data_IF_156087095361
#
_entry.id   IF_156087095361
#
_cell.length_a   1.000
_cell.length_b   1.000
_cell.length_c   1.000
_cell.angle_alpha   90.00
_cell.angle_beta   90.00
_cell.angle_gamma   90.00
#
_symmetry.space_group_name_H-M   'P 1'
#
loop_
_entity.id
_entity.type
_entity.pdbx_description
1 polymer ?
#
# COMPACT_ATOMS: atom_id res chain seq x y z
N UNK A 1 -0.76 -20.66 -3.24
CA UNK A 1 -0.07 -20.04 -1.94
C UNK A 1 -1.22 -20.62 -0.66
N UNK A 2 -0.22 -21.40 0.32
CA UNK A 2 -0.79 -21.54 1.37
C UNK A 2 -2.08 -21.24 2.31
N UNK A 3 -3.07 -20.17 1.47
CA UNK A 3 -4.48 -19.83 2.26
C UNK A 3 -4.31 -18.62 2.85
N UNK A 4 -3.11 -17.50 2.62
CA UNK A 4 -3.06 -16.02 3.21
C UNK A 4 -4.27 -15.27 2.38
N UNK A 5 -4.29 -14.59 2.58
CA UNK A 5 -5.10 -13.08 1.77
C UNK A 5 -4.17 -12.17 0.98
N UNK A 6 -4.56 -11.52 0.44
CA UNK A 6 -3.87 -10.70 -0.13
C UNK A 6 -3.42 -9.46 0.51
N UNK A 7 -2.41 -8.61 -0.18
CA UNK A 7 -1.75 -7.69 -0.03
C UNK A 7 -3.13 -6.38 -0.55
N UNK A 8 -3.36 -5.22 0.70
CA UNK A 8 -4.00 -4.24 0.16
C UNK A 8 -3.20 -3.58 -1.07
N UNK A 9 -4.00 -2.76 -1.69
CA UNK A 9 -3.27 -2.46 -3.56
C UNK A 9 -2.73 -1.04 -3.04
N UNK A 10 -1.46 -0.55 -3.90
CA UNK A 10 -1.13 1.08 -3.44
C UNK A 10 -2.40 2.07 -4.25
N UNK A 11 -2.81 2.81 -3.40
CA UNK A 11 -3.53 4.31 -3.77
C UNK A 11 -2.95 5.19 -3.39
N UNK A 12 -3.18 5.88 -4.38
CA UNK A 12 -2.32 7.46 -4.50
C UNK A 12 -3.74 8.48 -4.63
N UNK A 13 -3.52 9.76 -3.58
CA UNK A 13 -4.34 10.47 -3.27
C UNK A 13 -4.30 11.84 -3.11
N UNK A 14 -4.26 12.67 -4.07
CA UNK A 14 -4.28 14.33 -3.67
C UNK A 14 -5.18 14.95 -2.53
N UNK A 15 -4.94 15.74 -2.02
CA UNK A 15 -6.08 16.03 -0.89
C UNK A 15 -7.07 15.53 -0.14
N UNK A 16 -6.37 14.29 0.18
CA UNK A 16 -6.79 13.45 0.87
C UNK A 16 -8.54 13.81 2.04
N UNK A 17 -9.17 13.36 2.24
CA UNK A 17 -9.96 14.36 3.09
C UNK A 17 -10.84 15.50 2.89
N UNK A 18 -10.25 15.95 1.97
CA UNK A 18 -11.34 17.21 1.72
C UNK A 18 -12.14 17.14 0.34
N UNK A 19 -12.91 18.43 0.01
CA UNK A 19 -13.58 18.70 -0.99
C UNK A 19 -12.84 18.63 -2.62
N UNK A 20 -11.48 18.58 -2.33
CA UNK A 20 -10.47 18.68 -3.77
C UNK A 20 -9.74 17.24 -3.61
N UNK A 21 -10.24 16.53 -2.89
CA UNK A 21 -9.71 14.77 -3.08
C UNK A 21 -9.81 13.76 -4.75
N UNK A 22 -8.63 13.81 -5.39
CA UNK A 22 -8.26 12.85 -6.34
C UNK A 22 -7.44 11.94 -6.10
N UNK A 23 -8.13 10.30 -6.60
CA UNK A 23 -7.52 9.30 -6.44
C UNK A 23 -7.53 8.88 -7.73
N UNK A 24 -6.10 8.63 -7.83
CA UNK A 24 -5.24 8.22 -9.31
C UNK A 24 -4.80 6.39 -8.77
N UNK A 25 -4.86 5.83 -9.54
CA UNK A 25 -3.91 4.61 -9.90
C UNK A 25 -2.82 4.70 -10.30
N UNK A 26 -1.99 3.43 -11.45
CA UNK A 26 -0.76 3.83 -11.87
C UNK A 26 -0.49 5.17 -12.60
N UNK A 27 0.30 5.77 -11.92
CA UNK A 27 0.68 7.30 -12.91
C UNK A 27 2.01 7.31 -13.14
N UNK A 28 2.41 7.97 -14.50
CA UNK A 28 3.46 7.93 -14.94
C UNK A 28 4.32 10.04 -14.16
N UNK A 29 3.56 10.52 -14.45
CA UNK A 29 3.12 11.82 -13.82
C UNK A 29 2.15 12.16 -13.68
N UNK A 30 1.95 13.11 -12.49
CA UNK A 30 0.89 13.94 -11.70
C UNK A 30 1.53 15.22 -11.49
N UNK A 31 0.52 16.14 -12.52
CA UNK A 31 0.68 17.85 -12.69
C UNK A 31 -0.39 18.39 -10.79
N UNK A 32 0.96 18.97 -9.97
CA UNK A 32 0.09 19.07 -8.81
C UNK A 32 0.52 21.04 -8.69
N UNK A 33 -0.90 21.23 -7.82
CA UNK A 33 -0.57 22.60 -7.63
C UNK A 33 -0.17 23.27 -5.84
N UNK A 34 0.78 24.40 -6.11
CA UNK A 34 1.39 24.86 -4.70
C UNK A 34 -0.25 24.65 -3.52
N UNK A 35 0.23 23.90 -2.45
CA UNK A 35 -0.84 23.33 -1.31
C UNK A 35 -1.55 22.43 -1.90
N UNK A 36 -1.10 21.83 -3.15
CA UNK A 36 -1.56 20.15 -2.72
C UNK A 36 -1.24 19.20 -2.06
N UNK A 37 -1.72 18.22 -1.15
CA UNK A 37 -1.01 17.52 -0.22
C UNK A 37 -1.41 15.90 -1.05
N UNK A 38 -0.03 15.56 -1.13
CA UNK A 38 -0.47 13.99 -1.76
C UNK A 38 0.00 13.12 -0.89
N UNK A 39 -1.40 11.86 -0.32
CA UNK A 39 -0.86 10.59 0.04
C UNK A 39 -0.61 9.75 -0.64
N UNK A 40 0.31 8.56 0.04
CA UNK A 40 0.77 7.42 -1.03
C UNK A 40 0.66 6.31 0.02
N UNK A 41 -0.24 5.60 -0.03
CA UNK A 41 -0.48 4.59 0.50
C UNK A 41 0.27 3.07 -0.14
N UNK A 42 1.54 2.97 0.25
CA UNK A 42 2.01 1.68 -0.32
C UNK A 42 1.37 0.33 0.04
N UNK A 43 1.58 -0.64 -1.24
CA UNK A 43 1.16 -1.55 -1.18
C UNK A 43 1.39 -2.66 0.05
N UNK A 44 0.65 -3.00 -0.01
CA UNK A 44 0.99 -4.40 1.00
C UNK A 44 1.87 -5.13 0.85
N UNK A 45 2.05 -6.63 1.74
CA UNK A 45 2.59 -7.83 1.13
C UNK A 45 1.57 -8.60 0.90
N UNK A 46 0.79 -10.02 0.82
CA UNK A 46 0.20 -10.93 0.95
C UNK A 46 0.64 -12.03 2.06
N UNK A 47 -0.33 -12.10 2.55
CA UNK A 47 -0.45 -12.70 3.70
C UNK A 47 0.01 -14.60 3.63
N UNK A 48 0.45 -15.30 4.13
CA UNK A 48 0.81 -16.78 4.06
C UNK A 48 0.01 -17.70 5.70
N UNK A 49 -0.14 -18.43 4.93
CA UNK A 49 -0.92 -19.57 6.12
C UNK A 49 -2.53 -19.03 6.27
N UNK A 50 -3.14 -19.87 7.00
CA UNK A 50 -4.72 -19.66 7.23
C UNK A 50 -4.37 -18.34 8.46
N UNK A 51 -5.08 -17.51 8.47
CA UNK A 51 -4.95 -16.24 9.53
C UNK A 51 -5.63 -16.46 10.70
N UNK A 52 -6.22 -17.69 11.13
CA UNK A 52 -6.91 -18.02 12.34
C UNK A 52 -6.56 -18.79 12.71
N UNK A 53 -5.18 -19.36 12.64
CA UNK A 53 -4.09 -20.12 12.88
C UNK A 53 -2.99 -19.29 13.73
N UNK A 54 -3.15 -17.80 12.79
CA UNK A 54 -1.99 -17.17 13.98
C UNK A 54 -2.02 -17.19 15.45
N UNK A 55 -0.93 -17.22 16.32
CA UNK A 55 -0.99 -17.31 17.52
C UNK A 55 -2.03 -15.84 18.33
N UNK A 56 -2.95 -16.21 18.91
CA UNK A 56 -3.60 -15.01 19.65
C UNK A 56 -2.65 -14.35 20.49
N UNK A 57 -1.40 -14.32 21.10
CA UNK A 57 -0.78 -14.07 21.80
C UNK A 57 0.26 -12.98 21.36
N UNK A 58 0.59 -13.75 19.49
CA UNK A 58 1.40 -12.63 19.28
C UNK A 58 0.18 -10.90 18.12
N UNK A 59 -0.95 -11.12 18.73
CA UNK A 59 -1.48 -9.96 17.84
C UNK A 59 -1.95 -8.87 18.58
N UNK A 60 -1.77 -9.07 19.94
CA UNK A 60 -1.34 -7.21 21.22
C UNK A 60 -0.64 -6.64 20.08
N UNK A 61 1.00 -7.50 20.25
CA UNK A 61 1.68 -6.94 19.82
C UNK A 61 2.13 -5.73 18.14
N UNK A 62 1.17 -6.67 17.89
CA UNK A 62 0.98 -5.76 16.74
C UNK A 62 0.48 -4.72 16.26
N UNK A 63 -0.65 -4.73 17.37
CA UNK A 63 -1.96 -3.94 17.79
C UNK A 63 -1.38 -2.55 18.08
N UNK A 64 -0.21 -3.02 19.07
CA UNK A 64 1.00 -1.80 19.80
C UNK A 64 1.63 -1.15 19.23
N UNK A 65 1.94 -1.81 17.81
CA UNK A 65 2.73 -1.71 17.45
C UNK A 65 2.12 -0.66 15.78
N UNK A 66 1.27 -0.74 15.66
CA UNK A 66 0.24 -0.13 14.74
C UNK A 66 0.27 -0.60 13.69
N UNK A 67 0.58 -2.03 12.98
CA UNK A 67 0.23 -2.38 12.04
C UNK A 67 -0.51 -3.34 11.61
N UNK A 68 -1.30 -3.26 12.92
CA UNK A 68 -2.65 -3.79 12.82
C UNK A 68 -4.02 -2.70 13.60
N UNK A 69 -4.75 -2.81 13.54
CA UNK A 69 -5.90 -2.27 14.41
C UNK A 69 -6.55 -3.36 15.29
N UNK A 70 -7.01 -2.33 16.53
CA UNK A 70 -8.22 -3.59 16.86
C UNK A 70 -9.29 -4.50 16.38
N UNK A 71 -10.22 -3.50 15.22
CA UNK A 71 -11.08 -3.92 14.31
C UNK A 71 -10.28 -5.21 13.49
N UNK A 72 -9.33 -4.95 13.00
CA UNK A 72 -8.45 -5.77 11.54
C UNK A 72 -8.13 -6.84 12.55
N UNK A 73 -7.63 -7.03 13.99
CA UNK A 73 -7.05 -8.29 14.82
C UNK A 73 -8.68 -9.28 14.85
N UNK A 74 -9.58 -8.61 15.36
CA UNK A 74 -11.21 -9.23 15.16
C UNK A 74 -11.17 -9.95 14.01
N UNK A 75 -11.31 -9.31 12.64
CA UNK A 75 -11.94 -9.81 11.59
C UNK A 75 -11.15 -10.27 10.69
N UNK A 76 -9.43 -10.40 11.14
CA UNK A 76 -8.83 -11.44 9.81
C UNK A 76 -8.41 -12.27 10.87
N UNK A 77 -7.68 -12.51 12.05
CA UNK A 77 -7.15 -13.42 13.04
C UNK A 77 -8.70 -14.19 13.67
N UNK A 78 -9.64 -13.48 14.29
CA UNK A 78 -10.51 -13.74 15.24
C UNK A 78 -10.00 -13.49 16.55
N UNK A 79 -9.41 -12.67 16.79
CA UNK A 79 -8.79 -12.70 18.45
C UNK A 79 -9.61 -11.22 18.61
N UNK A 80 -10.04 -11.19 19.68
CA UNK A 80 -10.64 -10.36 20.46
C UNK A 80 -9.83 -9.92 21.50
N UNK A 81 -9.78 -8.34 21.48
CA UNK A 81 -8.80 -7.64 22.84
C UNK A 81 -9.60 -6.57 23.10
N UNK A 82 -9.04 -7.47 24.56
CA UNK A 82 -9.67 -6.34 26.03
C UNK A 82 -9.28 -5.20 26.07
N UNK A 83 -10.10 -4.02 26.20
CA UNK A 83 -9.01 -3.00 27.12
C UNK A 83 -8.73 -2.94 28.65
N UNK A 84 -7.47 -2.56 28.57
CA UNK A 84 -6.54 -2.72 29.98
C UNK A 84 -5.73 -1.61 29.84
N UNK A 85 -4.63 -1.45 30.92
CA UNK A 85 -3.31 -0.92 30.80
C UNK A 85 -2.77 -1.68 29.64
N UNK A 86 -2.67 -2.40 29.14
CA UNK A 86 -2.35 -3.21 27.78
C UNK A 86 -3.39 -3.91 27.66
N UNK A 87 -3.35 -4.34 26.02
CA UNK A 87 -4.48 -5.01 24.86
C UNK A 87 -3.98 -6.38 25.82
N UNK A 88 -4.84 -7.46 26.04
CA UNK A 88 -5.14 -8.86 26.75
C UNK A 88 -5.85 -9.37 25.59
N UNK A 89 -5.53 -10.74 25.26
CA UNK A 89 -6.02 -11.58 24.62
C UNK A 89 -7.67 -12.01 25.18
N UNK A 90 -8.83 -11.75 24.64
CA UNK A 90 -10.12 -12.02 25.61
C UNK A 90 -10.14 -13.55 25.20
N UNK A 91 -9.72 -14.63 25.67
CA UNK A 91 -9.62 -16.25 25.42
C UNK A 91 -10.76 -16.73 25.01
N UNK A 92 -12.19 -16.00 25.75
CA UNK A 92 -13.67 -16.59 25.64
C UNK A 92 -14.06 -16.20 24.34
N UNK A 93 -14.07 -14.73 24.11
CA UNK A 93 -14.63 -14.12 22.60
C UNK A 93 -13.60 -14.67 21.24
N UNK A 94 -12.59 -14.95 21.80
CA UNK A 94 -11.71 -15.06 20.44
C UNK A 94 -11.79 -16.72 20.43
N UNK A 95 -11.84 -17.67 21.52
CA UNK A 95 -12.34 -18.96 21.10
C UNK A 95 -14.09 -18.59 20.33
N UNK A 96 -15.13 -18.37 20.61
CA UNK A 96 -16.14 -17.73 19.73
C UNK A 96 -15.86 -17.59 18.64
N UNK A 97 -15.29 -16.42 18.16
CA UNK A 97 -14.98 -15.72 17.02
C UNK A 97 -14.45 -16.35 16.22
N UNK A 98 -13.76 -17.33 16.62
CA UNK A 98 -12.88 -18.52 15.32
C UNK A 98 -13.71 -19.94 15.39
N UNK A 99 -14.77 -19.92 16.59
CA UNK A 99 -15.68 -21.17 15.79
C UNK A 99 -16.53 -20.78 15.48
N UNK A 100 -17.25 -19.66 14.93
CA UNK A 100 -18.33 -19.10 14.46
C UNK A 100 -17.48 -19.01 12.93
N UNK A 101 -16.80 -19.42 13.01
CA UNK A 101 -16.12 -19.19 11.13
C UNK A 101 -16.68 -19.57 10.18
N UNK A 102 -17.08 -18.90 9.23
CA UNK A 102 -17.41 -19.84 7.97
C UNK A 102 -16.49 -20.17 7.02
N UNK A 103 -16.32 -20.81 6.24
CA UNK A 103 -14.95 -20.41 5.28
C UNK A 103 -14.36 -19.38 5.10
N UNK A 104 -13.43 -19.21 5.71
CA UNK A 104 -12.53 -17.86 5.29
C UNK A 104 -12.12 -17.63 4.12
N UNK A 105 -12.41 -16.08 3.55
CA UNK A 105 -12.09 -15.38 2.38
C UNK A 105 -10.53 -16.35 2.33
N UNK A 106 -9.92 -17.25 2.30
CA UNK A 106 -8.47 -17.41 1.74
C UNK A 106 -8.28 -17.51 0.47
N UNK A 107 -8.06 -16.44 -0.02
CA UNK A 107 -8.55 -16.35 -1.66
C UNK A 107 -7.82 -15.58 -2.59
N UNK A 108 -7.38 -15.46 -3.26
CA UNK A 108 -6.99 -14.46 -4.13
C UNK A 108 -7.68 -13.45 -4.78
N UNK A 109 -8.00 -12.56 -3.87
CA UNK A 109 -8.85 -11.10 -3.58
C UNK A 109 -9.28 -10.54 -4.73
N UNK A 110 -10.61 -9.71 -4.66
CA UNK A 110 -11.28 -9.28 -6.25
C UNK A 110 -10.64 -9.11 -7.09
N UNK A 111 -9.29 -8.45 -6.62
CA UNK A 111 -8.46 -7.76 -7.89
C UNK A 111 -7.63 -9.13 -9.18
N UNK A 112 -7.54 -10.49 -9.01
CA UNK A 112 -7.51 -11.49 -9.39
C UNK A 112 -8.72 -11.34 -10.15
N UNK A 113 -9.55 -11.72 -10.17
CA UNK A 113 -10.74 -12.17 -10.81
C UNK A 113 -10.86 -10.88 -11.91
N UNK A 114 -10.94 -9.72 -11.03
CA UNK A 114 -10.76 -8.53 -12.24
C UNK A 114 -9.81 -8.40 -13.19
N UNK A 115 -8.40 -8.60 -13.19
CA UNK A 115 -7.82 -9.14 -14.17
C UNK A 115 -7.92 -10.08 -15.21
N UNK A 116 -8.67 -11.16 -14.45
CA UNK A 116 -9.07 -12.48 -15.10
C UNK A 116 -9.98 -12.42 -16.23
N UNK A 117 -10.47 -11.48 -15.91
CA UNK A 117 -12.22 -10.97 -16.85
C UNK A 117 -11.31 -10.13 -18.37
N UNK A 118 -10.89 -8.83 -17.90
CA UNK A 118 -9.56 -8.58 -18.46
C UNK A 118 -8.58 -9.34 -19.96
N UNK A 119 -7.77 -9.99 -18.90
CA UNK A 119 -6.51 -10.58 -19.29
C UNK A 119 -6.56 -11.86 -18.95
N UNK A 120 -7.77 -12.71 -19.92
CA UNK A 120 -7.62 -14.20 -20.00
C UNK A 120 -6.56 -14.74 -20.26
N UNK A 121 -6.01 -15.72 -19.76
CA UNK A 121 -4.67 -16.60 -19.85
C UNK A 121 -4.64 -16.84 -21.19
N UNK A 122 -5.05 -17.24 -21.77
CA UNK A 122 -4.86 -17.35 -23.10
C UNK A 122 -4.91 -16.06 -23.81
N UNK A 123 -5.34 -14.92 -23.82
CA UNK A 123 -4.90 -13.67 -23.81
C UNK A 123 -3.46 -12.88 -23.93
N UNK A 124 -3.20 -13.28 -22.75
CA UNK A 124 -1.59 -13.22 -22.41
C UNK A 124 -0.92 -13.80 -23.07
N UNK A 125 -0.91 -14.92 -23.06
CA UNK A 125 0.44 -15.61 -23.97
C UNK A 125 0.20 -16.25 -25.17
N UNK A 126 -0.80 -15.34 -25.77
CA UNK A 126 -0.75 -14.83 -27.56
C UNK A 126 0.63 -14.81 -27.40
N UNK A 127 1.69 -14.91 -28.37
CA UNK A 127 2.89 -14.15 -29.04
C UNK A 127 2.50 -13.02 -29.56
N UNK A 128 2.62 -11.53 -28.76
CA UNK A 128 1.94 -10.08 -30.15
C UNK A 128 3.10 -10.27 -31.29
N UNK A 129 2.47 -10.60 -32.22
CA UNK A 129 3.08 -10.23 -33.50
C UNK A 129 4.29 -9.33 -33.48
N UNK A 130 5.56 -8.92 -33.21
CA UNK A 130 6.14 -7.98 -33.30
C UNK A 130 6.04 -7.16 -34.55
N UNK A 131 5.23 -6.04 -34.09
CA UNK A 131 5.42 -4.83 -34.65
C UNK A 131 6.71 -4.63 -34.66
N UNK A 132 7.71 -3.97 -36.17
CA UNK A 132 8.78 -3.37 -35.89
C UNK A 132 8.25 -2.15 -35.63
N UNK A 133 9.08 -1.88 -34.45
CA UNK A 133 9.48 -0.50 -33.88
C UNK A 133 9.99 0.19 -34.80
N UNK A 134 9.54 1.42 -35.69
CA UNK A 134 10.71 2.00 -36.31
C UNK A 134 11.69 2.01 -35.53
N UNK A 135 13.18 2.08 -35.23
CA UNK A 135 14.34 2.98 -34.48
C UNK A 135 13.84 4.27 -34.91
N UNK A 136 12.86 4.94 -34.03
CA UNK A 136 13.07 6.60 -33.90
C UNK A 136 14.44 6.57 -33.41
N UNK A 137 15.15 7.21 -33.91
CA UNK A 137 16.32 8.09 -34.40
C UNK A 137 15.67 9.03 -33.32
N UNK A 138 16.42 8.36 -32.02
CA UNK A 138 16.57 9.82 -30.57
C UNK A 138 17.53 11.07 -31.44
N UNK A 139 15.93 11.61 -32.40
CA UNK A 139 16.29 13.37 -32.47
C UNK A 139 16.78 13.87 -30.86
N UNK A 140 17.86 14.00 -30.73
CA UNK A 140 18.27 15.29 -29.84
C UNK A 140 17.14 16.37 -29.55
N UNK A 141 16.05 16.23 -28.77
CA UNK A 141 15.29 17.32 -28.61
C UNK A 141 16.60 17.87 -27.28
N UNK A 142 17.58 18.53 -27.74
CA UNK A 142 18.03 19.54 -26.60
C UNK A 142 17.27 20.25 -26.22
N UNK A 143 16.66 20.49 -25.52
CA UNK A 143 16.03 21.16 -24.37
C UNK A 143 17.13 22.38 -24.43
N UNK A 144 16.85 23.94 -24.97
CA UNK A 144 17.38 24.51 -24.58
C UNK A 144 17.40 24.68 -22.85
N UNK A 145 18.25 24.87 -22.06
CA UNK A 145 18.23 25.32 -20.75
C UNK A 145 18.29 24.29 -19.53
N UNK A 146 19.68 23.03 -19.70
CA UNK A 146 19.36 22.90 -18.40
C UNK A 146 20.95 22.86 -18.45
N UNK A 147 21.75 24.18 -18.21
CA UNK A 147 23.32 24.15 -17.18
C UNK A 147 22.71 24.17 -15.78
N UNK A 148 23.06 23.23 -15.60
CA UNK A 148 23.03 23.05 -14.13
C UNK A 148 24.23 22.39 -13.51
N UNK A 149 25.24 22.53 -13.32
CA UNK A 149 26.76 21.95 -12.63
C UNK A 149 26.39 20.98 -11.43
N UNK A 150 26.32 19.88 -11.03
CA UNK A 150 26.12 19.19 -10.20
C UNK A 150 26.22 19.43 -9.02
N UNK A 151 26.91 20.12 -8.60
CA UNK A 151 27.64 20.97 -7.17
C UNK A 151 26.64 21.90 -6.75
N UNK A 152 26.04 22.44 -7.36
CA UNK A 152 25.07 23.70 -6.36
C UNK A 152 24.13 23.93 -5.23
N UNK A 153 23.26 22.54 -4.76
CA UNK A 153 22.04 22.70 -4.20
C UNK A 153 22.39 22.64 -2.69
N UNK A 154 23.54 21.66 -2.64
CA UNK A 154 23.52 21.30 -0.98
C UNK A 154 24.65 21.76 0.32
N UNK A 155 25.23 23.02 -0.17
CA UNK A 155 25.90 23.70 0.52
C UNK A 155 25.08 24.61 1.50
N UNK A 156 24.94 24.41 2.69
CA UNK A 156 24.36 24.63 3.77
C UNK A 156 24.87 26.58 3.96
N UNK A 157 23.55 27.01 4.36
CA UNK A 157 23.05 28.43 4.88
C UNK A 157 22.92 28.62 6.38
N UNK A 158 24.05 27.84 7.20
CA UNK A 158 24.05 28.24 8.24
C UNK A 158 23.24 29.65 8.48
N UNK A 159 22.48 29.90 9.16
CA UNK A 159 22.00 31.58 9.57
C UNK A 159 23.09 32.11 10.92
N UNK A 160 23.50 32.94 10.87
CA UNK A 160 24.33 33.29 12.28
C UNK A 160 22.80 33.68 13.53
N UNK A 161 23.36 32.82 14.62
CA UNK A 161 22.49 32.92 15.59
C UNK A 161 22.78 34.47 16.03
N UNK A 162 21.27 35.11 16.26
CA UNK A 162 21.43 36.67 16.78
C UNK A 162 21.33 36.24 18.36
N UNK A 163 22.17 37.08 19.22
CA UNK A 163 21.96 36.72 20.70
C UNK A 163 20.77 37.94 20.96
N UNK A 164 19.67 37.38 22.00
CA UNK A 164 18.96 37.68 22.77
C UNK A 164 19.07 38.74 24.08
N UNK A 165 18.75 39.75 23.73
CA UNK A 165 18.25 40.56 25.37
C UNK A 165 18.36 39.75 26.48
#
# INVERSE_FOLDING_TARGET
>A
MRGGGPGAPTELIVNAGTPRERRHDKIYALPLEPGDVVTLLTSGAGGYGDLFTRDPEAVPRDVERGVVTVEAAARAYGVVLAAGRTLVVDEEATRAARAARGDSETGVGPERPAWESVFAAAAVDRPRPSRPRPLAVHSPQRSPHWNGHPDDHWQRRRRPRRPLP
#
